data_IF_440604773850
#
_entry.id   IF_440604773850
#
_cell.length_a   1.000
_cell.length_b   1.000
_cell.length_c   1.000
_cell.angle_alpha   90.00
_cell.angle_beta   90.00
_cell.angle_gamma   90.00
#
_symmetry.space_group_name_H-M   'P 1'
#
loop_
_entity.id
_entity.type
_entity.pdbx_description
1 polymer ?
#
# COMPACT_ATOMS: atom_id res chain seq x y z
N UNK A 1 -4.27 32.74 -47.36
CA UNK A 1 -5.15 33.04 -45.87
C UNK A 1 -6.26 31.71 -45.67
N UNK A 2 -6.81 31.17 -45.99
CA UNK A 2 -7.58 30.53 -45.76
C UNK A 2 -6.56 29.21 -45.30
N UNK A 3 -5.66 28.67 -46.48
CA UNK A 3 -4.67 27.30 -46.24
C UNK A 3 -3.49 28.01 -45.26
N UNK A 4 -3.18 28.54 -44.23
CA UNK A 4 -2.58 28.80 -43.27
C UNK A 4 -3.80 29.14 -42.36
N UNK A 5 -4.75 29.46 -41.81
CA UNK A 5 -5.58 29.47 -40.90
C UNK A 5 -5.91 27.41 -41.08
N UNK A 6 -5.94 26.92 -41.60
CA UNK A 6 -6.46 25.37 -41.56
C UNK A 6 -5.28 24.39 -41.31
N UNK A 7 -3.82 24.43 -41.59
CA UNK A 7 -2.44 24.57 -41.16
C UNK A 7 -2.06 24.94 -39.47
N UNK A 8 -2.83 26.19 -38.84
CA UNK A 8 -2.70 26.56 -37.76
C UNK A 8 -3.69 25.63 -37.18
N UNK A 9 -4.55 25.57 -37.38
CA UNK A 9 -5.84 24.75 -36.49
C UNK A 9 -5.61 23.23 -36.30
N UNK A 10 -4.66 22.62 -37.68
CA UNK A 10 -4.24 20.99 -37.52
C UNK A 10 -3.18 21.06 -36.37
N UNK A 11 -2.34 22.15 -36.63
CA UNK A 11 -1.44 21.94 -35.63
C UNK A 11 -1.40 22.04 -33.98
N UNK A 12 -2.84 22.86 -33.78
CA UNK A 12 -3.24 23.36 -32.64
C UNK A 12 -4.27 22.04 -31.81
N UNK A 13 -4.77 21.56 -32.95
CA UNK A 13 -5.53 20.25 -32.76
C UNK A 13 -4.58 18.97 -32.73
N UNK A 14 -3.45 18.74 -33.15
CA UNK A 14 -2.62 17.91 -33.16
C UNK A 14 -1.63 18.03 -31.76
N UNK A 15 -1.46 19.20 -30.72
CA UNK A 15 -1.11 19.73 -29.75
C UNK A 15 -2.01 19.17 -28.44
N UNK A 16 -3.30 19.23 -28.84
CA UNK A 16 -4.09 18.45 -27.69
C UNK A 16 -4.39 17.50 -27.65
N UNK A 17 -4.09 16.05 -28.41
CA UNK A 17 -3.91 15.29 -28.51
C UNK A 17 -2.87 14.32 -28.65
N UNK A 18 -2.36 13.75 -27.51
CA UNK A 18 -1.26 13.03 -26.70
C UNK A 18 -0.25 13.79 -25.75
N UNK A 19 -1.16 13.89 -24.99
CA UNK A 19 -0.11 13.69 -23.24
C UNK A 19 -1.13 12.11 -22.84
N UNK A 20 -0.76 11.38 -23.64
CA UNK A 20 -1.30 10.24 -22.91
C UNK A 20 -0.17 9.68 -21.75
N UNK A 21 0.05 10.26 -20.77
CA UNK A 21 0.89 9.60 -19.66
C UNK A 21 0.29 8.66 -19.31
N UNK A 22 1.10 7.13 -20.04
CA UNK A 22 0.55 6.25 -19.37
C UNK A 22 1.81 5.96 -17.71
N UNK A 23 1.26 6.83 -17.02
CA UNK A 23 2.01 6.42 -15.89
C UNK A 23 0.96 5.43 -15.48
N UNK A 24 1.36 4.32 -15.12
CA UNK A 24 0.08 3.62 -14.03
C UNK A 24 -0.76 4.31 -13.86
N UNK A 25 -1.83 4.31 -13.84
CA UNK A 25 -2.74 5.33 -12.90
C UNK A 25 -3.59 4.23 -12.03
N UNK A 26 -3.34 4.80 -10.51
CA UNK A 26 -4.30 4.27 -9.46
C UNK A 26 -5.42 4.26 -9.92
N UNK A 27 -6.56 2.98 -9.83
CA UNK A 27 -7.69 3.39 -9.89
C UNK A 27 -8.13 3.48 -8.61
N UNK A 28 -8.29 4.42 -8.10
CA UNK A 28 -9.22 4.53 -6.50
C UNK A 28 -10.10 3.63 -6.81
N UNK A 29 -11.16 3.17 -7.24
CA UNK A 29 -12.45 1.59 -7.05
C UNK A 29 -11.33 0.38 -6.44
N UNK A 30 -10.10 0.52 -7.07
CA UNK A 30 -9.21 -0.73 -6.99
C UNK A 30 -8.30 -1.10 -5.56
N UNK A 31 -8.67 0.46 -5.34
CA UNK A 31 -7.93 0.15 -3.77
C UNK A 31 -8.46 -0.42 -2.42
N UNK A 32 -7.83 -1.38 -2.33
CA UNK A 32 -8.84 -2.37 -1.23
C UNK A 32 -8.21 -1.41 0.23
N UNK A 33 -7.07 -0.95 0.34
CA UNK A 33 -6.49 -0.46 1.69
C UNK A 33 -5.80 0.71 1.55
N UNK A 34 -5.15 1.66 2.23
CA UNK A 34 -4.28 2.67 2.79
C UNK A 34 -4.10 3.14 3.62
N UNK A 35 -3.14 2.36 4.59
CA UNK A 35 -2.62 2.67 5.97
C UNK A 35 -1.19 3.54 5.81
N UNK A 36 -2.02 4.81 6.16
CA UNK A 36 -0.49 6.03 6.16
C UNK A 36 0.31 5.83 7.47
N UNK A 37 -0.03 5.44 8.26
CA UNK A 37 0.46 5.14 9.95
C UNK A 37 1.22 6.49 10.23
N UNK A 38 0.17 7.58 10.34
CA UNK A 38 0.19 8.96 10.62
C UNK A 38 -0.01 9.09 12.23
N UNK A 39 -1.02 8.55 12.48
CA UNK A 39 -1.85 8.64 14.09
C UNK A 39 -0.57 8.85 15.12
N UNK A 40 0.53 7.78 15.22
CA UNK A 40 1.83 8.67 15.91
C UNK A 40 1.53 7.82 17.72
N UNK A 41 0.32 7.38 17.78
CA UNK A 41 -0.60 6.67 19.10
C UNK A 41 -1.39 6.38 18.83
N UNK A 42 -1.64 5.13 20.25
CA UNK A 42 -2.38 4.26 20.53
C UNK A 42 -2.62 3.12 19.35
N UNK A 43 -3.03 2.35 19.53
CA UNK A 43 -3.13 1.05 18.97
C UNK A 43 -4.16 0.82 17.61
N UNK A 44 -4.23 1.70 17.26
CA UNK A 44 -5.11 1.25 16.09
C UNK A 44 -4.62 2.03 15.00
N UNK A 45 -4.04 1.71 13.38
CA UNK A 45 -3.83 1.97 12.38
C UNK A 45 -5.08 1.69 11.18
N UNK A 46 -5.30 3.50 10.84
CA UNK A 46 -6.66 3.55 10.51
C UNK A 46 -6.55 3.41 8.64
N UNK A 47 -7.72 2.61 7.87
CA UNK A 47 -7.63 2.68 6.60
C UNK A 47 -8.49 4.04 5.85
N UNK A 48 -7.42 4.84 5.28
CA UNK A 48 -8.49 6.02 4.53
C UNK A 48 -8.73 5.37 3.50
N UNK A 49 -8.95 4.36 2.94
CA UNK A 49 -10.06 3.88 2.06
C UNK A 49 -11.19 3.96 2.41
N UNK A 50 -11.83 3.56 1.27
CA UNK A 50 -13.36 3.15 1.18
C UNK A 50 -14.24 2.28 2.18
N UNK A 51 -12.88 1.84 2.27
CA UNK A 51 -13.26 0.03 2.66
C UNK A 51 -13.28 -0.18 4.44
N UNK A 52 -12.36 0.64 5.19
CA UNK A 52 -12.42 0.74 6.49
C UNK A 52 -11.89 -0.38 7.32
N UNK A 53 -10.75 -1.18 6.47
CA UNK A 53 -10.12 -2.18 6.64
C UNK A 53 -9.17 -1.70 7.93
N UNK A 54 -9.67 -1.14 8.87
CA UNK A 54 -9.01 -0.50 9.86
C UNK A 54 -7.80 -1.64 10.80
N UNK A 55 -6.55 -1.47 10.98
CA UNK A 55 -5.51 -2.82 11.68
C UNK A 55 -5.60 -2.53 13.49
N UNK A 56 -5.32 -3.53 13.94
CA UNK A 56 -5.07 -3.15 15.00
C UNK A 56 -3.52 -3.71 15.45
N UNK A 57 -2.62 -2.92 16.01
CA UNK A 57 -1.07 -2.98 16.14
C UNK A 57 -0.86 -4.21 17.62
N UNK A 58 -0.09 -4.74 17.32
CA UNK A 58 0.32 -6.15 18.38
C UNK A 58 1.80 -5.83 18.60
N UNK A 59 2.53 -5.40 19.17
CA UNK A 59 3.73 -5.13 19.76
C UNK A 59 4.61 -3.66 19.11
N UNK A 60 4.32 -3.74 17.59
CA UNK A 60 4.92 -2.72 17.17
C UNK A 60 4.93 -1.37 17.79
N UNK A 61 5.99 -0.30 17.68
CA UNK A 61 5.93 1.09 18.17
C UNK A 61 6.11 2.13 17.02
N UNK A 62 5.16 3.14 17.88
CA UNK A 62 5.20 4.33 16.64
C UNK A 62 6.74 4.61 16.76
N UNK A 63 6.98 5.01 15.16
CA UNK A 63 8.37 5.77 14.98
C UNK A 63 8.35 7.12 14.34
N UNK A 64 9.63 7.61 13.88
CA UNK A 64 9.62 8.54 12.57
C UNK A 64 9.72 8.01 11.33
N UNK A 65 8.75 8.13 10.58
CA UNK A 65 8.81 7.62 8.87
C UNK A 65 9.24 7.83 7.78
N UNK A 66 9.22 7.69 6.78
CA UNK A 66 9.66 8.14 5.61
C UNK A 66 9.19 9.68 5.15
N UNK A 67 7.92 9.81 5.57
CA UNK A 67 7.43 10.71 5.68
C UNK A 67 6.53 10.80 7.06
N UNK A 68 5.98 11.70 7.62
CA UNK A 68 5.92 11.82 9.21
C UNK A 68 5.87 10.57 9.96
N UNK A 69 4.85 10.02 10.12
CA UNK A 69 5.12 8.31 11.26
C UNK A 69 5.21 7.48 10.76
N UNK A 70 5.79 6.40 11.29
CA UNK A 70 5.49 5.14 10.98
C UNK A 70 5.82 4.02 12.07
N UNK A 71 5.98 2.80 11.57
CA UNK A 71 5.88 1.62 12.70
C UNK A 71 7.00 0.98 12.19
N UNK A 72 8.13 1.02 13.86
CA UNK A 72 8.64 -0.28 14.18
C UNK A 72 8.69 -1.56 14.49
N UNK A 73 9.35 -2.66 13.66
CA UNK A 73 9.17 -4.35 13.95
C UNK A 73 10.10 -4.41 14.31
N UNK A 74 9.98 -5.54 15.21
CA UNK A 74 11.38 -6.29 15.88
C UNK A 74 11.69 -7.16 15.50
N UNK A 75 10.25 -8.28 14.80
CA UNK A 75 10.26 -9.57 13.92
C UNK A 75 9.38 -10.25 14.75
N UNK A 76 8.82 -9.75 15.16
CA UNK A 76 7.29 -10.58 16.62
C UNK A 76 6.05 -9.42 16.25
N UNK A 77 6.44 -8.25 16.41
CA UNK A 77 5.16 -7.36 15.90
C UNK A 77 4.60 -7.30 15.23
N UNK A 78 3.38 -6.83 14.96
CA UNK A 78 2.84 -7.21 13.90
C UNK A 78 1.36 -6.13 13.58
N UNK A 79 0.99 -5.61 12.46
CA UNK A 79 -0.34 -4.93 12.53
C UNK A 79 -1.48 -5.95 11.84
N UNK A 80 -2.42 -6.67 12.50
CA UNK A 80 -3.48 -7.29 12.19
C UNK A 80 -4.41 -6.66 11.48
N UNK A 81 -4.73 -6.85 10.57
CA UNK A 81 -5.74 -6.69 9.20
C UNK A 81 -7.15 -7.86 9.40
N UNK A 82 -8.57 -7.03 10.08
CA UNK A 82 -9.50 -8.04 9.81
C UNK A 82 -9.66 -8.17 8.51
N UNK A 83 -10.27 -9.59 8.23
CA UNK A 83 -11.27 -10.13 7.75
C UNK A 83 -12.23 -9.16 7.25
N UNK A 84 -11.81 -8.57 5.43
CA UNK A 84 -13.75 -8.27 4.89
C UNK A 84 -14.10 -8.79 3.75
N UNK A 85 -15.00 -8.46 2.93
CA UNK A 85 -15.17 -8.83 1.82
C UNK A 85 -14.09 -8.11 0.88
N UNK A 86 -13.68 -6.83 0.88
CA UNK A 86 -13.02 -5.94 0.46
C UNK A 86 -11.15 -6.83 0.48
N UNK A 87 -10.84 -7.60 1.14
CA UNK A 87 -9.67 -7.77 1.83
C UNK A 87 -9.73 -9.65 1.32
N UNK A 88 -10.56 -10.61 1.91
CA UNK A 88 -10.72 -11.41 1.92
C UNK A 88 -11.08 -12.25 0.28
N UNK A 89 -11.50 -12.22 -0.62
CA UNK A 89 -11.98 -12.28 -1.54
C UNK A 89 -11.00 -12.26 -3.13
N UNK A 90 -10.26 -11.83 -3.02
CA UNK A 90 -9.13 -11.40 -4.20
C UNK A 90 -8.71 -12.43 -4.68
N UNK A 91 -9.10 -13.22 -5.65
CA UNK A 91 -8.64 -14.60 -6.63
C UNK A 91 -7.74 -14.04 -7.28
N UNK A 92 -7.95 -12.57 -7.89
CA UNK A 92 -7.30 -11.88 -9.45
C UNK A 92 -5.92 -11.33 -9.25
N UNK A 93 -5.37 -11.84 -7.92
CA UNK A 93 -4.10 -10.71 -7.66
C UNK A 93 -3.77 -9.60 -6.88
N UNK A 94 -2.95 -9.31 -6.15
CA UNK A 94 -2.88 -7.89 -5.85
C UNK A 94 -1.62 -6.96 -6.23
N UNK A 95 -1.75 -5.92 -5.87
CA UNK A 95 -0.19 -5.11 -5.32
C UNK A 95 0.08 -4.61 -4.24
N UNK A 96 1.42 -4.07 -3.34
CA UNK A 96 1.56 -3.81 -2.05
C UNK A 96 2.37 -2.06 -3.00
N UNK A 97 2.07 -1.21 -2.21
CA UNK A 97 2.81 0.20 -2.42
C UNK A 97 3.28 0.58 -1.31
N UNK A 98 4.42 0.98 -0.94
CA UNK A 98 5.31 1.10 0.25
C UNK A 98 6.65 1.88 0.88
N UNK A 99 6.65 2.24 1.81
CA UNK A 99 7.68 2.82 2.33
C UNK A 99 8.32 1.61 3.62
N UNK A 100 9.54 1.00 2.93
CA UNK A 100 9.96 0.28 4.22
C UNK A 100 11.58 0.39 4.20
N UNK A 101 12.06 0.46 5.63
CA UNK A 101 13.76 0.72 6.15
C UNK A 101 14.25 -0.41 7.01
N UNK A 102 14.83 -1.02 6.24
CA UNK A 102 15.38 -2.49 7.13
C UNK A 102 16.38 -2.11 7.88
N UNK A 103 16.73 -2.15 9.27
CA UNK A 103 17.05 -1.78 10.57
C UNK A 103 18.27 -2.59 10.88
N UNK A 104 18.54 -3.82 10.35
CA UNK A 104 18.98 -4.98 10.33
C UNK A 104 18.93 -5.80 9.10
N UNK A 105 20.02 -6.53 9.27
CA UNK A 105 20.73 -8.10 7.90
C UNK A 105 18.64 -8.92 8.37
N UNK A 106 18.17 -9.61 7.14
CA UNK A 106 17.09 -10.42 7.58
C UNK A 106 18.00 -11.44 8.24
N UNK A 107 16.91 -12.25 8.84
CA UNK A 107 17.59 -13.37 10.17
C UNK A 107 17.43 -14.51 10.00
N UNK A 108 16.46 -14.82 8.60
CA UNK A 108 16.81 -16.24 7.82
C UNK A 108 16.26 -15.38 6.61
N UNK A 109 16.49 -16.70 5.27
CA UNK A 109 16.20 -16.55 3.80
C UNK A 109 14.64 -16.20 3.94
N UNK A 110 14.06 -16.00 4.76
CA UNK A 110 12.28 -15.96 4.13
C UNK A 110 12.22 -14.99 5.24
N UNK A 111 12.55 -13.43 5.39
CA UNK A 111 11.70 -12.03 5.85
C UNK A 111 10.49 -11.93 5.49
N UNK A 112 9.24 -11.78 5.59
CA UNK A 112 8.29 -11.13 4.47
C UNK A 112 8.23 -10.00 5.43
N UNK A 113 7.39 -9.30 4.71
CA UNK A 113 6.88 -7.80 4.62
C UNK A 113 5.31 -7.50 4.93
N UNK A 114 4.49 -8.58 4.00
CA UNK A 114 3.38 -8.88 4.30
C UNK A 114 3.13 -9.87 4.07
N UNK A 115 2.35 -10.60 4.18
CA UNK A 115 1.79 -11.78 5.01
C UNK A 115 0.14 -12.08 4.59
N UNK A 116 -0.20 -13.19 4.06
CA UNK A 116 -1.88 -12.99 3.70
C UNK A 116 -2.35 -14.87 4.40
N UNK A 117 -2.90 -14.87 5.35
CA UNK A 117 -3.13 -16.15 5.60
C UNK A 117 -4.78 -16.78 4.75
N UNK A 118 -5.48 -18.29 5.03
CA UNK A 118 -6.44 -18.48 4.51
C UNK A 118 -7.66 -17.44 4.67
N UNK A 119 -7.54 -16.70 5.64
CA UNK A 119 -8.71 -15.48 5.86
C UNK A 119 -7.95 -13.88 5.97
N UNK A 120 -6.64 -13.85 6.95
CA UNK A 120 -6.16 -12.48 7.03
C UNK A 120 -4.99 -11.54 6.29
N UNK A 121 -4.90 -10.69 6.25
CA UNK A 121 -3.67 -10.28 5.54
C UNK A 121 -3.33 -9.85 6.93
N UNK A 122 -1.85 -9.60 7.06
CA UNK A 122 -1.22 -8.97 8.38
C UNK A 122 0.01 -8.02 7.22
N UNK A 123 0.47 -6.82 7.95
CA UNK A 123 1.29 -6.15 7.79
C UNK A 123 2.21 -6.70 8.69
N UNK A 124 3.57 -7.04 8.40
CA UNK A 124 4.15 -7.82 9.52
C UNK A 124 6.05 -7.25 8.94
N UNK A 125 6.56 -7.13 9.35
CA UNK A 125 8.33 -7.80 9.60
C UNK A 125 8.35 -8.91 10.51
N UNK A 126 9.05 -10.20 9.78
CA UNK A 126 8.99 -11.00 10.41
C UNK A 126 9.80 -12.24 10.35
N UNK A 127 10.20 -13.41 11.23
CA UNK A 127 11.50 -14.24 11.13
C UNK A 127 10.66 -15.61 10.84
N UNK A 128 9.47 -16.03 10.75
CA UNK A 128 8.76 -17.36 11.21
C UNK A 128 8.46 -17.73 9.71
N UNK A 129 7.98 -18.72 9.40
CA UNK A 129 7.59 -19.12 7.90
C UNK A 129 6.31 -19.43 8.37
N UNK A 130 5.80 -19.24 9.39
CA UNK A 130 4.06 -19.84 9.77
C UNK A 130 3.87 -18.99 10.95
N UNK A 131 3.32 -18.03 11.16
CA UNK A 131 2.75 -17.03 12.40
C UNK A 131 1.65 -17.92 13.38
N UNK A 132 0.97 -19.20 12.57
CA UNK A 132 -0.38 -19.63 13.28
C UNK A 132 -0.21 -20.66 14.24
N UNK A 133 1.03 -20.05 15.03
CA UNK A 133 1.75 -20.83 16.08
C UNK A 133 2.30 -20.34 17.36
N UNK A 134 1.63 -18.96 17.65
CA UNK A 134 1.59 -18.61 19.04
C UNK A 134 0.56 -17.49 19.51
#
# INVERSE_FOLDING_TARGET
>A
MKNITLILFCLTLTLMISVENTISKIDPDSIVGIWLLDEGQGNTVKDESDNKNDGTITGAEWTEGKIGRGLEFDGTSRVEIPASESIDDFLDGFTYLLWVKPTGPPPNANTRLIERDWHNPTIQIGNNNDFRNK
#
